data_IF_696030849420
#
_entry.id   IF_696030849420
#
_cell.length_a   1.000
_cell.length_b   1.000
_cell.length_c   1.000
_cell.angle_alpha   90.00
_cell.angle_beta   90.00
_cell.angle_gamma   90.00
#
_symmetry.space_group_name_H-M   'P 1'
#
loop_
_entity.id
_entity.type
_entity.pdbx_description
1 polymer ?
#
# COMPACT_ATOMS: atom_id res chain seq x y z
N UNK A 1 -10.48 13.25 20.22
CA UNK A 1 -10.06 12.90 18.49
C UNK A 1 -11.09 12.00 18.04
N UNK A 2 -12.10 11.70 17.37
CA UNK A 2 -12.80 10.55 16.80
C UNK A 2 -11.82 9.82 15.90
N UNK A 3 -11.15 8.84 15.78
CA UNK A 3 -9.98 8.32 14.95
C UNK A 3 -11.88 8.04 13.50
N UNK A 4 -11.60 7.98 12.57
CA UNK A 4 -12.16 7.97 11.39
C UNK A 4 -12.51 6.26 11.34
N UNK A 5 -14.01 5.96 11.69
CA UNK A 5 -14.49 4.59 11.58
C UNK A 5 -14.22 3.35 10.39
N UNK A 6 -13.87 4.29 9.24
CA UNK A 6 -13.78 3.57 7.93
C UNK A 6 -12.31 2.84 7.67
N UNK A 7 -11.70 2.77 8.19
CA UNK A 7 -10.53 1.51 7.33
C UNK A 7 -9.47 1.73 8.85
N UNK A 8 -9.52 0.27 9.03
CA UNK A 8 -8.62 -0.31 10.25
C UNK A 8 -7.32 -0.86 9.44
N UNK A 9 -6.44 -1.31 10.36
CA UNK A 9 -5.01 -1.50 9.84
C UNK A 9 -5.15 -2.75 8.36
N UNK A 10 -6.20 -3.54 8.95
CA UNK A 10 -6.08 -4.80 8.04
C UNK A 10 -6.91 -4.57 7.05
N UNK A 11 -7.93 -3.42 6.38
CA UNK A 11 -8.60 -3.14 5.53
C UNK A 11 -7.86 -2.51 4.41
N UNK A 12 -6.97 -1.38 5.36
CA UNK A 12 -6.14 -0.80 4.39
C UNK A 12 -4.93 -1.89 3.22
N UNK A 13 -4.53 -2.47 4.29
CA UNK A 13 -3.47 -3.39 3.94
C UNK A 13 -4.19 -4.38 2.75
N UNK A 14 -5.06 -5.06 2.76
CA UNK A 14 -5.77 -5.61 1.85
C UNK A 14 -6.04 -4.83 0.63
N UNK A 15 -6.25 -3.56 1.06
CA UNK A 15 -6.84 -2.76 -0.08
C UNK A 15 -5.34 -1.92 -1.23
N UNK A 16 -4.31 -1.61 -0.41
CA UNK A 16 -3.15 -1.78 -0.91
C UNK A 16 -2.53 -2.86 -1.99
N UNK A 17 -2.95 -4.31 -1.45
CA UNK A 17 -2.64 -4.96 -1.86
C UNK A 17 -3.29 -5.60 -3.68
N UNK A 18 -4.51 -4.98 -3.26
CA UNK A 18 -5.63 -5.03 -4.28
C UNK A 18 -5.37 -4.04 -5.65
N UNK A 19 -4.93 -2.94 -4.93
CA UNK A 19 -4.65 -2.00 -5.82
C UNK A 19 -2.93 -2.07 -6.72
N UNK A 20 -2.27 -2.30 -5.76
CA UNK A 20 -0.72 -2.84 -6.66
C UNK A 20 -1.37 -3.83 -7.63
N UNK A 21 -1.84 -5.11 -7.37
CA UNK A 21 -2.35 -5.95 -8.25
C UNK A 21 -2.70 -5.71 -9.30
N UNK A 22 -3.63 -4.86 -9.06
CA UNK A 22 -4.33 -3.56 -10.28
C UNK A 22 -3.15 -3.10 -11.34
N UNK A 23 -2.38 -2.20 -10.81
CA UNK A 23 -1.27 -1.32 -11.38
C UNK A 23 -0.40 -3.06 -11.92
N UNK A 24 -0.29 -3.51 -11.65
CA UNK A 24 0.49 -4.90 -12.26
C UNK A 24 0.33 -5.51 -13.28
N UNK A 25 -1.31 -5.75 -13.32
CA UNK A 25 -1.99 -6.06 -14.42
C UNK A 25 -2.24 -5.25 -15.30
N UNK A 26 -1.88 -3.83 -14.98
CA UNK A 26 -2.40 -2.57 -15.92
C UNK A 26 -0.59 -2.84 -16.58
N UNK A 27 0.26 -3.29 -16.14
CA UNK A 27 1.90 -2.92 -16.14
C UNK A 27 2.05 -1.91 -16.06
N UNK A 28 1.40 -0.74 -14.85
CA UNK A 28 2.16 0.45 -14.73
C UNK A 28 3.49 0.16 -13.78
N UNK A 29 3.33 -1.28 -12.87
CA UNK A 29 4.02 -1.59 -12.17
C UNK A 29 4.72 -3.23 -12.96
N UNK A 30 5.81 -3.45 -12.44
CA UNK A 30 6.33 -4.79 -12.66
C UNK A 30 6.17 -5.80 -12.21
N UNK A 31 5.21 -7.24 -12.32
CA UNK A 31 5.67 -7.78 -11.04
C UNK A 31 6.67 -8.97 -10.86
N UNK A 32 7.78 -8.00 -11.08
CA UNK A 32 9.29 -8.10 -10.39
C UNK A 32 9.68 -7.60 -9.37
N UNK A 33 8.57 -6.27 -9.04
CA UNK A 33 9.59 -5.66 -7.78
C UNK A 33 9.25 -6.46 -6.86
N UNK A 34 10.48 -6.53 -6.00
CA UNK A 34 11.07 -7.15 -4.94
C UNK A 34 10.75 -6.57 -3.24
N UNK A 35 10.09 -5.31 -3.16
CA UNK A 35 9.68 -4.84 -2.01
C UNK A 35 9.01 -3.34 -2.20
N UNK A 36 8.21 -2.63 -1.27
CA UNK A 36 7.44 -1.94 -1.13
C UNK A 36 8.17 -0.49 -2.10
N UNK A 37 9.54 -0.59 -1.30
CA UNK A 37 9.99 0.57 -1.92
C UNK A 37 10.02 0.52 -3.50
N UNK A 38 10.23 -0.33 -3.98
CA UNK A 38 10.85 -0.63 -5.45
C UNK A 38 9.34 0.03 -6.26
N UNK A 39 8.07 -0.19 -5.65
CA UNK A 39 7.06 0.46 -6.10
C UNK A 39 7.35 2.26 -6.56
N UNK A 40 7.98 3.00 -5.75
CA UNK A 40 8.20 4.35 -5.75
C UNK A 40 9.22 4.53 -7.03
N UNK A 41 9.97 3.42 -7.71
CA UNK A 41 10.31 3.58 -8.96
C UNK A 41 9.31 3.89 -10.23
N UNK A 42 7.68 3.69 -9.96
CA UNK A 42 6.92 3.35 -11.06
C UNK A 42 6.30 4.61 -10.78
N UNK A 43 5.60 4.66 -9.19
CA UNK A 43 4.82 5.28 -8.81
C UNK A 43 4.61 6.41 -7.42
N UNK A 44 3.28 7.19 -7.02
CA UNK A 44 3.88 7.41 -5.26
C UNK A 44 3.10 6.30 -4.92
N UNK A 45 4.05 4.96 -4.48
CA UNK A 45 3.09 4.01 -3.08
C UNK A 45 2.61 4.47 -2.29
N UNK A 46 3.27 5.85 -1.57
CA UNK A 46 2.21 5.98 -0.48
C UNK A 46 0.67 6.12 -0.43
N UNK A 47 0.31 6.44 -1.71
CA UNK A 47 -1.31 6.09 -1.98
C UNK A 47 -2.07 5.13 -2.15
N UNK A 48 -1.65 4.06 -1.70
CA UNK A 48 -2.18 3.07 -2.26
C UNK A 48 -2.99 2.69 -0.75
N UNK A 49 -3.77 1.93 -0.30
CA UNK A 49 -4.63 1.81 0.09
C UNK A 49 -5.79 2.73 0.93
N UNK A 50 -5.69 3.91 0.20
CA UNK A 50 -6.48 4.84 0.24
C UNK A 50 -5.74 6.36 0.79
N UNK A 51 -4.81 6.50 0.88
CA UNK A 51 -3.81 7.38 1.93
C UNK A 51 -4.05 8.94 1.26
N UNK A 52 -4.48 8.68 -0.05
CA UNK A 52 -4.52 10.12 -0.78
C UNK A 52 -5.83 10.32 -0.89
N UNK A 53 -7.07 9.56 -0.35
CA UNK A 53 -8.53 9.87 -0.36
C UNK A 53 -8.73 11.49 0.34
N UNK A 54 -8.14 11.32 1.47
CA UNK A 54 -8.15 12.35 2.64
C UNK A 54 -6.79 13.05 2.73
N UNK A 55 -6.81 14.40 3.29
CA UNK A 55 -6.10 15.28 3.66
C UNK A 55 -5.05 14.30 4.78
N UNK A 56 -3.56 14.46 4.44
CA UNK A 56 -2.85 14.15 5.08
C UNK A 56 -2.46 14.26 6.74
N UNK A 57 -2.94 13.62 7.43
CA UNK A 57 -2.79 14.00 9.08
C UNK A 57 -1.41 13.31 9.74
N UNK A 58 -0.08 14.01 9.96
CA UNK A 58 0.82 13.68 10.39
C UNK A 58 0.58 12.41 11.45
N UNK A 59 -0.40 12.79 12.32
CA UNK A 59 -0.65 11.71 13.33
C UNK A 59 -0.91 10.44 13.13
N UNK A 60 -0.66 9.70 11.66
CA UNK A 60 -1.09 8.70 10.93
C UNK A 60 0.53 8.06 10.47
N UNK A 61 1.22 8.77 10.58
CA UNK A 61 2.37 8.34 10.23
C UNK A 61 2.70 6.50 10.67
N UNK A 62 2.45 6.17 11.85
CA UNK A 62 2.61 4.41 12.56
C UNK A 62 1.36 3.97 12.02
N UNK A 63 0.27 4.30 11.69
CA UNK A 63 -0.37 3.38 11.07
C UNK A 63 -0.13 3.63 9.15
N UNK A 64 0.25 4.36 8.30
CA UNK A 64 0.92 4.72 7.22
C UNK A 64 2.30 3.06 7.40
N UNK A 65 2.92 3.82 8.28
CA UNK A 65 4.53 2.71 8.68
C UNK A 65 3.63 1.65 8.43
N UNK A 66 2.93 1.24 9.24
CA UNK A 66 2.61 -0.44 9.52
C UNK A 66 1.63 -1.08 8.48
N UNK A 67 1.07 -0.46 7.46
CA UNK A 67 0.33 -0.53 6.21
C UNK A 67 1.65 -0.85 5.44
N UNK A 68 2.57 -0.19 4.82
CA UNK A 68 3.69 -0.30 4.08
C UNK A 68 4.51 -1.27 4.66
N UNK A 69 5.00 -1.95 6.11
CA UNK A 69 5.80 -2.36 6.36
C UNK A 69 5.12 -3.90 6.12
N UNK A 70 3.63 -4.40 6.36
CA UNK A 70 3.11 -5.41 5.95
C UNK A 70 2.84 -5.75 4.28
N UNK A 71 2.76 -4.61 3.83
CA UNK A 71 2.83 -4.51 2.37
C UNK A 71 4.49 -5.48 1.69
N UNK A 72 5.07 -5.01 2.16
CA UNK A 72 6.21 -4.80 1.60
C UNK A 72 7.03 -6.30 2.43
N UNK A 73 6.14 -6.82 3.69
CA UNK A 73 6.46 -8.49 3.79
C UNK A 73 5.67 -9.43 3.12
N UNK A 74 4.74 -8.88 3.03
CA UNK A 74 4.02 -9.45 1.90
C UNK A 74 4.57 -9.34 0.40
N UNK A 75 5.11 -8.78 -0.32
CA UNK A 75 5.85 -8.24 -1.77
C UNK A 75 6.83 -9.41 -1.84
N UNK A 76 8.06 -9.25 -0.72
CA UNK A 76 9.38 -9.85 -0.42
C UNK A 76 8.50 -11.57 -0.28
N UNK A 77 7.32 -12.18 0.25
CA UNK A 77 6.69 -13.25 0.17
C UNK A 77 5.89 -13.92 -1.19
N UNK A 78 6.30 -12.81 -1.94
CA UNK A 78 6.13 -13.15 -3.15
C UNK A 78 4.74 -12.63 -3.96
N UNK A 79 4.14 -11.87 -3.26
CA UNK A 79 2.71 -11.63 -3.29
C UNK A 79 2.42 -10.80 -4.98
N UNK A 80 3.00 -10.72 -5.43
CA UNK A 80 3.12 -10.09 -6.89
C UNK A 80 2.88 -10.66 -8.21
N UNK A 81 3.21 -12.16 -7.63
CA UNK A 81 2.93 -13.36 -8.42
C UNK A 81 2.35 -14.28 -8.25
N UNK A 82 1.05 -14.00 -7.49
CA UNK A 82 0.50 -15.42 -7.04
C UNK A 82 -0.78 -15.04 -8.32
#
# INVERSE_FOLDING_TARGET
>A
MVKPTWTTLEQAIERSKSEILGDVAEGTVPATCASYSELHDHVDANGYGGAFEHDFDNEETDFWNAVQDAVDAWIKARGLRS
#
